data_IF_292674069041
#
_entry.id   IF_292674069041
#
_cell.length_a   1.000
_cell.length_b   1.000
_cell.length_c   1.000
_cell.angle_alpha   90.00
_cell.angle_beta   90.00
_cell.angle_gamma   90.00
#
_symmetry.space_group_name_H-M   'P 1'
#
loop_
_entity.id
_entity.type
_entity.pdbx_description
1 polymer ?
#
# COMPACT_ATOMS: atom_id res chain seq x y z
N UNK A 1 10.02 -10.92 -3.12
CA UNK A 1 10.82 -10.19 -2.65
C UNK A 1 9.73 -8.85 -2.33
N UNK A 2 8.47 -8.86 -2.16
CA UNK A 2 7.60 -7.65 -2.09
C UNK A 2 7.31 -7.39 -0.81
N UNK A 3 7.55 -7.05 0.07
CA UNK A 3 7.61 -6.59 1.56
C UNK A 3 9.00 -5.95 2.27
N UNK A 4 8.43 -4.40 2.28
CA UNK A 4 9.03 -3.15 3.17
C UNK A 4 9.36 -3.26 4.29
N UNK A 5 8.68 -3.85 4.59
CA UNK A 5 8.02 -4.29 6.06
C UNK A 5 9.29 -4.57 6.91
N UNK A 6 9.63 -3.86 7.89
CA UNK A 6 11.27 -3.63 8.77
C UNK A 6 10.73 -4.73 10.24
N UNK A 7 10.76 -6.09 10.27
CA UNK A 7 10.54 -6.82 11.50
C UNK A 7 10.90 -6.42 12.81
N UNK A 8 10.55 -5.54 13.41
CA UNK A 8 10.27 -5.06 14.68
C UNK A 8 9.45 -5.78 16.08
N UNK A 9 9.59 -5.72 17.35
CA UNK A 9 9.40 -6.12 18.50
C UNK A 9 8.49 -4.90 19.06
N UNK A 10 8.31 -3.52 18.59
CA UNK A 10 7.23 -2.65 19.22
C UNK A 10 5.85 -2.75 19.30
N UNK A 11 5.79 -2.17 19.97
CA UNK A 11 3.95 -2.19 20.47
C UNK A 11 3.31 -1.87 18.93
N UNK A 12 3.83 -0.87 18.08
CA UNK A 12 3.18 -0.51 17.38
C UNK A 12 3.24 -1.82 16.15
N UNK A 13 4.67 -2.33 16.14
CA UNK A 13 4.26 -3.37 15.35
C UNK A 13 3.03 -4.54 15.65
N UNK A 14 2.76 -4.83 16.78
CA UNK A 14 1.83 -5.75 17.28
C UNK A 14 0.50 -5.09 17.22
N UNK A 15 0.44 -4.32 17.06
CA UNK A 15 -1.36 -3.32 17.13
C UNK A 15 -1.62 -3.76 15.62
N UNK A 16 -2.73 -4.25 15.71
CA UNK A 16 -3.81 -4.52 14.41
C UNK A 16 -3.49 -3.34 13.29
N UNK A 17 -3.62 -3.39 12.43
CA UNK A 17 -3.60 -2.20 11.50
C UNK A 17 -4.20 -1.42 11.37
N UNK A 18 -5.95 -2.02 11.24
CA UNK A 18 -6.97 -0.77 11.27
C UNK A 18 -7.14 -0.06 11.89
N UNK A 19 -6.81 0.12 13.18
CA UNK A 19 -6.30 1.69 14.07
C UNK A 19 -5.10 2.50 13.53
N UNK A 20 -4.10 1.87 12.74
CA UNK A 20 -2.82 3.03 12.37
C UNK A 20 -3.08 3.31 11.24
N UNK A 21 -4.21 2.55 10.32
CA UNK A 21 -4.63 3.22 8.75
C UNK A 21 -5.84 4.23 9.31
N UNK A 22 -6.59 4.44 10.43
CA UNK A 22 -7.66 4.99 11.03
C UNK A 22 -6.92 6.09 11.64
N UNK A 23 -6.00 6.50 12.26
CA UNK A 23 -5.29 7.08 12.74
C UNK A 23 -4.67 7.85 11.55
N UNK A 24 -4.06 7.18 10.20
CA UNK A 24 -3.75 8.18 9.19
C UNK A 24 -4.82 8.91 8.26
N UNK A 25 -5.79 8.28 8.47
CA UNK A 25 -7.05 8.70 7.55
C UNK A 25 -7.47 9.76 8.19
N UNK A 26 -7.72 9.54 9.37
CA UNK A 26 -7.95 10.75 10.40
C UNK A 26 -7.15 11.98 10.24
N UNK A 27 -5.54 11.54 10.86
CA UNK A 27 -4.51 12.82 10.42
C UNK A 27 -4.47 13.51 9.61
N UNK A 28 -5.00 12.69 8.09
CA UNK A 28 -4.56 13.29 6.94
C UNK A 28 -5.42 14.05 6.71
N UNK A 29 -6.59 13.76 7.10
CA UNK A 29 -8.33 14.67 7.08
C UNK A 29 -7.96 16.06 8.38
N UNK A 30 -7.73 16.21 9.23
CA UNK A 30 -7.38 16.97 10.21
C UNK A 30 -6.31 18.16 9.56
N UNK A 31 -5.28 17.34 8.99
CA UNK A 31 -4.11 17.98 8.52
C UNK A 31 -4.69 18.76 7.61
N UNK A 32 -5.31 18.56 6.50
CA UNK A 32 -6.02 19.33 5.32
C UNK A 32 -7.06 20.05 5.98
N UNK A 33 -7.56 19.79 6.64
CA UNK A 33 -9.11 21.10 7.35
C UNK A 33 -8.24 22.36 8.32
N UNK A 34 -7.23 22.14 8.50
CA UNK A 34 -6.74 22.84 9.46
C UNK A 34 -5.46 23.60 8.89
N UNK A 35 -5.70 24.61 8.29
CA UNK A 35 -4.78 25.74 7.66
C UNK A 35 -3.73 26.80 9.20
N UNK A 36 -3.65 25.88 10.24
CA UNK A 36 -2.63 26.14 11.08
C UNK A 36 -1.40 25.75 10.98
N UNK A 37 0.21 26.17 10.97
CA UNK A 37 1.18 26.60 11.32
C UNK A 37 1.39 25.37 11.86
N UNK A 38 1.10 25.99 13.41
CA UNK A 38 1.16 25.43 14.69
C UNK A 38 0.71 24.12 14.94
N UNK A 39 -0.39 23.31 14.34
CA UNK A 39 -0.90 22.49 14.40
C UNK A 39 0.33 21.25 13.27
N UNK A 40 0.40 21.55 12.28
CA UNK A 40 1.24 20.92 11.49
C UNK A 40 2.32 20.98 12.00
N UNK A 41 2.85 21.48 12.82
CA UNK A 41 4.52 21.43 13.05
C UNK A 41 4.26 20.28 14.53
N UNK A 42 3.43 20.81 15.30
CA UNK A 42 2.98 19.65 16.33
C UNK A 42 2.86 17.98 15.92
N UNK A 43 2.02 17.85 14.83
CA UNK A 43 1.80 16.52 14.15
C UNK A 43 3.12 16.09 13.48
N UNK A 44 3.86 16.84 12.99
CA UNK A 44 5.21 16.65 12.13
C UNK A 44 5.93 16.01 13.78
N UNK A 45 6.06 16.73 14.58
CA UNK A 45 6.75 16.50 15.81
C UNK A 45 6.27 15.24 16.49
N UNK A 46 5.12 14.80 16.69
CA UNK A 46 4.50 13.50 17.53
C UNK A 46 4.63 12.40 16.19
N UNK A 47 4.52 12.77 14.65
CA UNK A 47 5.21 11.81 13.90
C UNK A 47 6.67 11.48 14.16
N UNK A 48 7.19 11.91 14.04
CA UNK A 48 9.14 12.33 14.98
C UNK A 48 8.94 11.20 15.55
N UNK A 49 8.27 11.46 16.87
CA UNK A 49 8.08 11.00 18.19
C UNK A 49 7.84 9.15 18.58
N UNK A 50 6.90 8.75 17.14
CA UNK A 50 6.46 7.44 17.01
C UNK A 50 7.45 6.80 16.29
N UNK A 51 8.49 7.25 15.55
CA UNK A 51 9.62 6.39 15.15
C UNK A 51 10.72 5.39 15.88
N UNK A 52 10.73 6.34 17.00
CA UNK A 52 11.92 5.93 18.27
C UNK A 52 10.84 4.91 18.93
N UNK A 53 9.68 5.25 18.94
CA UNK A 53 8.39 4.32 19.64
C UNK A 53 8.12 3.17 18.94
N UNK A 54 7.91 2.98 17.48
CA UNK A 54 8.34 1.77 17.32
C UNK A 54 9.35 1.22 16.84
N UNK A 55 10.74 1.42 16.97
CA UNK A 55 11.76 0.89 17.49
C UNK A 55 12.23 1.14 15.97
N UNK A 56 11.74 2.02 15.25
CA UNK A 56 12.34 2.76 14.14
C UNK A 56 13.81 3.57 14.01
N UNK A 57 14.49 3.65 13.31
CA UNK A 57 15.66 4.65 12.97
C UNK A 57 15.49 5.93 12.85
N UNK A 58 15.43 6.85 12.98
CA UNK A 58 15.61 8.82 12.26
C UNK A 58 15.94 8.36 10.92
N UNK A 59 17.17 7.71 10.69
CA UNK A 59 17.89 7.30 9.42
C UNK A 59 16.79 6.72 8.20
N UNK A 60 15.87 6.19 9.16
CA UNK A 60 14.69 5.18 8.09
C UNK A 60 13.81 6.53 7.63
N UNK A 61 13.15 7.27 8.46
CA UNK A 61 12.45 8.49 8.15
C UNK A 61 13.13 9.46 7.31
N UNK A 62 14.74 9.65 7.47
CA UNK A 62 15.48 10.32 6.44
C UNK A 62 15.38 9.48 4.95
N UNK A 63 15.70 8.47 5.24
CA UNK A 63 15.37 7.78 3.45
C UNK A 63 14.03 7.78 3.05
N UNK A 64 13.28 7.75 3.53
CA UNK A 64 12.38 7.86 2.75
C UNK A 64 11.71 9.52 2.44
N UNK A 65 12.52 10.62 2.89
CA UNK A 65 12.09 12.18 2.57
C UNK A 65 13.06 12.40 1.17
N UNK A 66 14.49 12.21 2.06
CA UNK A 66 15.61 11.94 0.56
C UNK A 66 15.29 11.94 -0.71
N UNK A 67 14.23 11.11 -1.02
CA UNK A 67 14.07 11.14 -2.81
C UNK A 67 13.09 12.39 -3.01
N UNK A 68 12.39 12.65 -2.08
CA UNK A 68 10.99 13.64 -2.26
C UNK A 68 11.80 14.87 -2.15
N UNK A 69 12.90 14.85 -1.75
CA UNK A 69 13.46 16.50 -1.48
C UNK A 69 13.34 17.29 -2.82
N UNK A 70 13.82 16.73 -3.73
CA UNK A 70 14.03 17.65 -4.56
C UNK A 70 12.53 18.32 -5.20
N UNK A 71 11.24 17.42 -4.91
CA UNK A 71 10.22 17.39 -5.24
C UNK A 71 9.69 18.95 -4.27
N UNK A 72 9.75 18.63 -3.00
CA UNK A 72 9.72 19.47 -2.23
C UNK A 72 10.27 20.98 -2.10
N UNK A 73 11.53 20.86 -2.48
CA UNK A 73 11.91 22.25 -2.80
C UNK A 73 11.42 22.68 -4.14
N UNK A 74 11.00 22.09 -5.01
CA UNK A 74 10.49 22.81 -6.28
C UNK A 74 9.12 23.68 -6.15
N UNK A 75 8.15 22.62 -5.11
CA UNK A 75 6.86 23.06 -4.41
C UNK A 75 7.10 23.94 -3.66
N UNK A 76 8.03 24.40 -2.61
CA UNK A 76 7.97 25.17 -1.70
C UNK A 76 8.77 26.40 -2.54
N UNK A 77 9.48 26.85 -3.68
CA UNK A 77 10.01 27.84 -4.17
C UNK A 77 8.74 28.29 -4.76
N UNK A 78 7.85 27.45 -5.55
CA UNK A 78 6.47 27.84 -6.10
C UNK A 78 5.68 28.69 -5.29
N UNK A 79 5.47 27.98 -4.13
CA UNK A 79 4.27 28.26 -3.08
C UNK A 79 4.83 29.92 -2.75
N UNK A 80 6.26 29.53 -2.03
CA UNK A 80 6.81 30.95 -1.87
C UNK A 80 6.75 32.05 -2.94
N UNK A 81 6.52 31.78 -4.21
CA UNK A 81 6.31 32.59 -4.89
C UNK A 81 4.85 33.31 -5.17
N UNK A 82 4.22 32.37 -4.70
CA UNK A 82 2.86 32.52 -5.35
C UNK A 82 1.57 33.23 -3.89
N UNK A 83 1.84 32.66 -2.90
CA UNK A 83 1.51 32.80 -1.56
C UNK A 83 1.94 33.25 0.03
N UNK A 84 3.47 33.51 -0.32
CA UNK A 84 4.64 33.44 0.65
C UNK A 84 5.07 32.35 1.38
N UNK A 85 6.02 33.04 2.46
CA UNK A 85 6.83 31.98 3.48
C UNK A 85 6.00 31.25 4.10
N UNK A 86 4.97 31.68 4.75
CA UNK A 86 4.06 30.95 5.44
C UNK A 86 3.31 29.83 5.12
N UNK A 87 2.71 29.96 4.07
CA UNK A 87 1.69 29.03 3.06
C UNK A 87 3.04 27.56 2.71
N UNK A 88 4.15 28.14 2.63
CA UNK A 88 5.14 27.50 1.72
C UNK A 88 5.52 26.22 2.75
N UNK A 89 5.93 26.74 3.92
CA UNK A 89 6.26 26.29 4.90
C UNK A 89 5.51 25.10 5.48
N UNK A 90 4.20 25.77 5.88
CA UNK A 90 3.20 25.21 5.80
C UNK A 90 2.84 23.60 4.91
N UNK A 91 2.92 24.06 3.81
CA UNK A 91 2.26 23.14 2.71
C UNK A 91 3.86 21.73 2.77
N UNK A 92 4.88 22.14 2.41
CA UNK A 92 5.73 21.08 3.11
C UNK A 92 6.26 20.49 4.11
N UNK A 93 5.88 21.11 5.14
CA UNK A 93 6.13 20.25 6.30
C UNK A 93 4.58 19.07 6.81
N UNK A 94 3.15 19.64 6.14
CA UNK A 94 2.14 18.76 6.00
C UNK A 94 2.62 17.69 5.22
N UNK A 95 3.08 18.19 3.54
CA UNK A 95 3.37 16.41 3.34
C UNK A 95 4.62 15.49 3.98
N UNK A 96 5.52 16.32 4.66
CA UNK A 96 6.26 15.72 4.86
C UNK A 96 5.94 14.75 6.30
N UNK A 97 5.03 15.36 6.75
CA UNK A 97 4.40 14.88 8.16
C UNK A 97 3.63 13.55 7.97
N UNK A 98 2.77 13.85 6.54
CA UNK A 98 1.82 13.19 5.85
C UNK A 98 2.64 11.99 5.35
N UNK A 99 3.83 11.94 4.59
CA UNK A 99 4.41 11.11 3.95
C UNK A 99 5.18 10.08 5.03
N UNK A 100 5.72 10.35 6.37
CA UNK A 100 6.67 9.98 7.29
C UNK A 100 5.46 8.99 8.14
N UNK A 101 4.60 9.27 8.39
CA UNK A 101 3.59 8.56 8.89
C UNK A 101 2.83 7.63 8.38
N UNK A 102 2.48 7.71 6.98
CA UNK A 102 2.23 6.72 5.74
C UNK A 102 3.05 5.99 6.00
N UNK A 103 4.51 6.70 5.88
CA UNK A 103 5.86 5.12 5.67
C UNK A 103 5.90 4.53 7.03
N UNK A 104 5.84 5.09 8.23
CA UNK A 104 5.75 4.49 9.29
C UNK A 104 4.96 3.31 9.59
N UNK A 105 3.55 3.82 9.01
CA UNK A 105 2.67 2.39 9.15
C UNK A 105 2.91 1.29 8.22
N UNK A 106 3.32 1.98 6.92
CA UNK A 106 4.13 0.56 5.52
C UNK A 106 4.94 -0.16 6.56
N UNK A 107 6.28 0.24 7.29
CA UNK A 107 7.35 -0.16 7.60
C UNK A 107 6.87 -1.13 8.97
N UNK A 108 5.95 -0.59 9.54
CA UNK A 108 5.30 -1.76 11.06
C UNK A 108 4.49 -2.37 10.56
N UNK A 109 3.43 -2.73 9.46
CA UNK A 109 2.57 -3.46 9.09
C UNK A 109 2.74 -4.42 8.23
N UNK A 110 2.56 -5.48 7.57
CA UNK A 110 3.06 -6.51 6.62
C UNK A 110 2.09 -6.31 5.83
N UNK A 111 2.24 -6.59 4.48
CA UNK A 111 1.48 -6.26 2.91
C UNK A 111 0.06 -7.13 3.32
N UNK A 112 0.40 -8.41 3.94
CA UNK A 112 -0.80 -9.38 3.93
C UNK A 112 -1.74 -8.48 5.16
N UNK A 113 -1.15 -8.60 5.92
CA UNK A 113 -2.79 -7.89 7.42
C UNK A 113 -3.20 -6.87 6.69
N UNK A 114 -2.01 -5.57 6.42
CA UNK A 114 -3.03 -4.41 5.44
C UNK A 114 -4.52 -5.36 4.22
N UNK A 115 -3.79 -5.65 3.82
CA UNK A 115 -4.68 -6.10 3.00
C UNK A 115 -6.51 -6.73 3.34
N UNK A 116 -5.70 -8.00 4.34
CA UNK A 116 -7.05 -8.64 5.26
C UNK A 116 -7.63 -7.21 6.23
N UNK A 117 -7.29 -6.26 6.70
CA UNK A 117 -7.95 -5.28 7.37
C UNK A 117 -8.63 -4.72 6.56
N UNK A 118 -8.35 -4.14 4.92
CA UNK A 118 -8.53 -3.58 3.85
C UNK A 118 -10.03 -4.45 3.69
N UNK A 119 -10.20 -5.50 3.57
CA UNK A 119 -10.67 -6.90 3.31
C UNK A 119 -12.03 -6.37 3.88
N UNK A 120 -11.93 -6.52 5.79
CA UNK A 120 -12.52 -6.67 6.22
C UNK A 120 -13.33 -4.97 6.37
N UNK A 121 -12.13 -4.04 6.23
CA UNK A 121 -13.20 -3.05 6.36
C UNK A 121 -14.02 -2.24 5.41
N UNK A 122 -13.96 -3.21 4.10
CA UNK A 122 -15.24 -3.51 3.15
C UNK A 122 -16.32 -3.89 3.46
N UNK A 123 -16.54 -4.59 4.71
CA UNK A 123 -17.72 -4.92 5.17
C UNK A 123 -18.84 -3.63 5.64
N UNK A 124 -18.02 -2.19 5.62
CA UNK A 124 -19.15 -1.70 5.87
C UNK A 124 -20.43 -0.86 4.82
N UNK A 125 -19.71 -1.48 3.17
CA UNK A 125 -20.35 -1.22 2.38
C UNK A 125 -21.46 -2.93 2.14
N UNK A 126 -21.93 -3.48 3.25
CA UNK A 126 -22.48 -4.42 2.95
C UNK A 126 -24.46 -4.08 2.55
N UNK A 127 -24.94 -3.03 3.47
CA UNK A 127 -25.95 -2.41 2.74
C UNK A 127 -26.25 -2.05 1.57
N UNK A 128 -25.18 -1.58 0.65
CA UNK A 128 -25.24 -1.14 -0.50
C UNK A 128 -25.39 -3.03 -1.51
N UNK A 129 -25.12 -3.53 -1.12
CA UNK A 129 -25.52 -4.73 -1.51
C UNK A 129 -24.60 -5.89 -2.33
N UNK A 130 -22.94 -5.22 -1.58
CA UNK A 130 -22.00 -6.42 -1.56
C UNK A 130 -21.67 -7.21 -0.55
N UNK A 131 -21.58 -8.33 -1.01
CA UNK A 131 -21.29 -9.53 -0.10
C UNK A 131 -20.16 -9.56 0.17
N UNK A 132 -19.38 -9.13 1.52
CA UNK A 132 -18.33 -9.82 2.04
C UNK A 132 -17.30 -10.78 2.29
N UNK A 133 -18.16 -11.34 2.15
CA UNK A 133 -17.85 -13.29 1.83
C UNK A 133 -17.27 -13.21 0.66
N UNK A 134 -18.07 -13.25 -0.42
CA UNK A 134 -17.44 -13.17 -1.95
C UNK A 134 -16.33 -12.52 -2.00
N UNK A 135 -15.83 -10.66 -1.45
CA UNK A 135 -15.43 -10.42 -1.84
C UNK A 135 -13.45 -10.66 -0.93
N UNK A 136 -14.19 -11.39 0.01
CA UNK A 136 -13.05 -12.01 0.42
C UNK A 136 -12.61 -13.09 -0.26
N UNK A 137 -13.54 -13.80 -0.62
CA UNK A 137 -12.84 -14.88 -1.19
C UNK A 137 -12.37 -14.57 -2.18
N UNK A 138 -12.82 -13.76 -3.27
CA UNK A 138 -11.99 -13.08 -4.49
C UNK A 138 -10.69 -12.39 -3.84
N UNK A 139 -10.81 -12.08 -3.08
CA UNK A 139 -9.37 -11.09 -2.80
C UNK A 139 -8.09 -12.04 -2.53
N UNK A 140 -9.14 -13.39 -1.66
CA UNK A 140 -7.66 -14.45 -0.70
C UNK A 140 -7.43 -15.16 -1.81
N UNK A 141 -8.10 -15.48 -3.12
CA UNK A 141 -7.59 -16.01 -3.92
C UNK A 141 -6.75 -15.34 -4.93
N UNK A 142 -7.03 -14.23 -4.73
CA UNK A 142 -6.38 -13.20 -5.63
C UNK A 142 -4.54 -13.01 -5.41
N UNK A 143 -4.65 -12.80 -4.29
CA UNK A 143 -3.54 -12.58 -3.57
C UNK A 143 -2.82 -14.29 -3.55
N UNK A 144 -3.31 -15.30 -3.33
CA UNK A 144 -2.88 -16.50 -3.81
C UNK A 144 -1.87 -16.74 -5.15
N UNK A 145 -3.52 -16.59 -6.57
CA UNK A 145 -2.41 -16.49 -7.60
C UNK A 145 -1.81 -15.69 -7.70
N UNK A 146 -1.16 -14.73 -7.43
CA UNK A 146 0.23 -13.45 -7.83
C UNK A 146 1.41 -14.40 -7.80
N UNK A 147 1.37 -14.89 -6.68
CA UNK A 147 2.57 -16.10 -6.90
C UNK A 147 2.33 -17.34 -8.39
N UNK A 148 1.68 -17.94 -7.87
CA UNK A 148 1.68 -18.96 -9.10
C UNK A 148 1.34 -18.20 -10.39
N UNK A 149 0.54 -17.23 -11.18
CA UNK A 149 0.99 -16.59 -11.74
C UNK A 149 2.27 -16.14 -12.59
N UNK A 150 3.19 -15.26 -11.67
CA UNK A 150 4.41 -14.94 -11.37
C UNK A 150 5.29 -16.33 -11.67
N UNK A 151 5.22 -17.64 -11.68
CA UNK A 151 5.68 -18.41 -11.89
C UNK A 151 5.36 -19.21 -13.22
N UNK A 152 4.32 -19.12 -13.64
CA UNK A 152 4.02 -19.31 -14.97
C UNK A 152 4.10 -18.36 -15.74
N UNK A 153 4.46 -17.12 -15.61
CA UNK A 153 4.97 -16.16 -16.54
C UNK A 153 6.12 -16.51 -16.78
N UNK A 154 6.96 -16.66 -15.79
CA UNK A 154 8.70 -17.09 -15.87
C UNK A 154 8.57 -18.17 -16.97
N UNK A 155 7.87 -19.39 -16.86
CA UNK A 155 8.21 -20.27 -17.27
C UNK A 155 7.21 -20.86 -18.83
N UNK A 156 6.77 -19.44 -19.05
CA UNK A 156 6.21 -19.36 -20.43
C UNK A 156 7.12 -18.46 -20.96
N UNK A 157 7.90 -17.44 -20.35
CA UNK A 157 8.93 -16.79 -21.15
C UNK A 157 10.44 -17.26 -21.31
N UNK A 158 10.46 -17.98 -20.61
CA UNK A 158 11.87 -19.10 -20.39
C UNK A 158 11.63 -20.12 -21.93
N UNK A 159 10.30 -20.86 -22.27
CA UNK A 159 10.31 -21.27 -23.54
C UNK A 159 10.01 -20.28 -24.82
N UNK A 160 9.88 -19.19 -24.59
CA UNK A 160 9.71 -18.47 -25.62
C UNK A 160 10.41 -17.86 -25.91
N UNK A 161 11.68 -17.47 -25.15
CA UNK A 161 13.28 -17.22 -25.15
C UNK A 161 13.72 -18.44 -25.80
N UNK A 162 13.48 -19.51 -25.53
CA UNK A 162 14.68 -20.56 -26.56
C UNK A 162 13.90 -20.57 -27.92
N UNK A 163 12.83 -19.75 -28.26
CA UNK A 163 11.71 -19.99 -29.01
C UNK A 163 12.39 -18.34 -30.04
N UNK A 164 13.58 -17.73 -29.31
CA UNK A 164 13.82 -16.37 -30.02
C UNK A 164 12.75 -15.57 -30.12
N UNK A 165 11.53 -15.40 -29.10
CA UNK A 165 10.60 -14.84 -28.96
C UNK A 165 10.57 -13.85 -27.68
N UNK A 166 11.85 -13.53 -27.16
CA UNK A 166 11.74 -13.11 -25.29
C UNK A 166 11.24 -11.61 -25.21
N UNK A 167 11.14 -10.85 -26.42
CA UNK A 167 10.65 -9.35 -26.35
C UNK A 167 9.59 -9.38 -26.96
N UNK A 168 8.91 -10.59 -27.56
CA UNK A 168 7.38 -10.34 -28.08
C UNK A 168 6.13 -10.20 -26.97
N UNK A 169 6.17 -9.30 -26.69
CA UNK A 169 4.82 -9.27 -25.62
C UNK A 169 3.13 -10.16 -25.71
N UNK A 170 3.42 -10.10 -27.07
CA UNK A 170 1.84 -11.39 -27.26
C UNK A 170 2.59 -12.05 -27.35
N UNK A 171 3.68 -12.88 -27.82
CA UNK A 171 4.14 -14.33 -27.45
C UNK A 171 3.82 -14.73 -26.10
N UNK A 172 4.39 -14.00 -25.62
CA UNK A 172 4.28 -14.42 -23.53
C UNK A 172 2.39 -14.47 -23.41
N UNK A 173 2.21 -12.83 -23.47
CA UNK A 173 0.96 -12.56 -23.09
C UNK A 173 -0.14 -13.63 -23.02
N UNK A 174 -0.32 -14.17 -24.51
CA UNK A 174 -1.24 -15.05 -24.97
C UNK A 174 -1.51 -16.61 -24.00
N UNK A 175 -0.18 -17.27 -24.16
CA UNK A 175 -0.22 -18.72 -23.70
C UNK A 175 -0.42 -17.97 -21.68
N UNK A 176 -0.12 -16.89 -21.25
CA UNK A 176 -0.45 -16.79 -19.92
C UNK A 176 -1.90 -16.59 -19.92
N UNK A 177 -2.49 -15.99 -20.37
CA UNK A 177 -3.89 -15.90 -20.35
C UNK A 177 -4.63 -16.77 -20.72
N UNK A 178 -4.42 -17.61 -21.44
CA UNK A 178 -5.00 -19.07 -21.98
C UNK A 178 -4.71 -20.07 -20.43
N UNK A 179 -3.17 -20.33 -19.63
CA UNK A 179 -3.50 -20.91 -18.70
C UNK A 179 -4.32 -20.32 -17.61
N UNK A 180 -4.31 -18.99 -17.47
CA UNK A 180 -4.91 -18.07 -16.59
C UNK A 180 -6.82 -18.33 -16.31
N UNK A 181 -7.14 -18.73 -17.66
CA UNK A 181 -8.22 -18.83 -17.89
C UNK A 181 -8.77 -19.99 -17.20
N UNK A 182 -7.80 -20.81 -18.47
CA UNK A 182 -7.96 -22.32 -17.41
C UNK A 182 -8.12 -22.42 -16.49
N UNK A 183 -7.22 -22.01 -15.54
CA UNK A 183 -7.15 -22.17 -14.15
C UNK A 183 -8.55 -21.61 -13.28
N UNK A 184 -8.79 -20.02 -13.63
CA UNK A 184 -9.87 -19.97 -13.54
C UNK A 184 -11.09 -20.96 -13.18
N UNK A 185 -11.44 -21.53 -14.23
CA UNK A 185 -12.25 -22.82 -14.93
C UNK A 185 -11.86 -24.04 -13.75
N UNK A 186 -10.69 -24.00 -13.36
CA UNK A 186 -10.58 -25.50 -12.55
C UNK A 186 -10.58 -25.02 -11.29
N UNK A 187 -10.89 -23.57 -11.07
CA UNK A 187 -10.99 -23.55 -9.40
C UNK A 187 -12.45 -23.06 -9.31
N UNK A 188 -12.73 -22.55 -10.55
CA UNK A 188 -14.51 -22.18 -10.22
C UNK A 188 -14.83 -23.77 -10.14
N UNK A 189 -15.21 -24.76 -10.53
CA UNK A 189 -14.86 -26.11 -10.73
C UNK A 189 -14.91 -26.88 -9.41
N UNK A 190 -13.70 -26.42 -8.76
CA UNK A 190 -13.56 -27.13 -7.35
C UNK A 190 -14.31 -26.11 -6.20
N UNK A 191 -14.48 -24.85 -6.47
CA UNK A 191 -15.41 -24.50 -5.23
C UNK A 191 -17.04 -24.61 -5.00
N UNK A 192 -17.41 -24.83 -6.15
CA UNK A 192 -18.40 -25.61 -6.74
C UNK A 192 -18.84 -26.98 -6.22
N UNK A 193 -17.90 -27.81 -6.35
CA UNK A 193 -17.92 -29.02 -6.18
C UNK A 193 -17.40 -29.47 -4.17
N UNK A 194 -16.95 -28.55 -3.31
CA UNK A 194 -16.85 -27.89 -2.39
C UNK A 194 -18.23 -27.84 -1.62
N UNK A 195 -19.15 -26.95 -2.36
CA UNK A 195 -20.79 -26.78 -1.51
C UNK A 195 -20.30 -25.68 -1.32
N UNK A 196 -19.45 -24.46 -1.74
CA UNK A 196 -19.18 -23.23 -1.54
C UNK A 196 -20.78 -22.17 -1.80
N UNK A 197 -21.64 -22.29 -1.25
CA UNK A 197 -23.12 -21.24 -1.37
C UNK A 197 -22.89 -20.11 -1.11
N UNK A 198 -22.49 -19.03 -1.65
CA UNK A 198 -22.40 -17.91 -1.55
C UNK A 198 -23.44 -16.70 -0.51
#
# INVERSE_FOLDING_TARGET
>A
MLDLYSPGKSFLHKMSPAPKMLVLMVAATLLFLNDSLAVTLAAMVAVLLLYPLAQLSFKQAWQQLRPLLWIFAVFFALQWWLAGLEQASYVVLRLAALILLASLVTLTTRSSDMIDTITTGLGFLKPIGVNPAKVGLAISLALRFIPVLAQVTQDVREAQKTRGLERSVIAVAMPVAIRTLKMADDISDAIESRGYRP
#
